data_IF_850863109142
#
_entry.id   IF_850863109142
#
_cell.length_a   1.000
_cell.length_b   1.000
_cell.length_c   1.000
_cell.angle_alpha   90.00
_cell.angle_beta   90.00
_cell.angle_gamma   90.00
#
_symmetry.space_group_name_H-M   'P 1'
#
loop_
_entity.id
_entity.type
_entity.pdbx_description
1 polymer ?
#
# COMPACT_ATOMS: atom_id res chain seq x y z
N UNK A 1 -15.47 16.18 14.77
CA UNK A 1 -14.75 15.31 15.36
C UNK A 1 -13.40 15.68 14.72
N UNK A 2 -12.51 15.74 14.71
CA UNK A 2 -11.28 15.21 13.59
C UNK A 2 -10.41 13.81 14.49
N UNK A 3 -10.87 12.84 13.99
CA UNK A 3 -10.19 11.92 13.75
C UNK A 3 -8.54 11.69 13.50
N UNK A 4 -8.13 11.92 14.49
CA UNK A 4 -6.72 12.09 14.79
C UNK A 4 -6.38 10.51 13.53
N UNK A 5 -5.96 10.77 12.41
CA UNK A 5 -4.96 9.47 11.33
C UNK A 5 -4.14 9.41 12.24
N UNK A 6 -4.13 8.16 12.52
CA UNK A 6 -2.94 7.19 12.98
C UNK A 6 -2.17 7.35 11.67
N UNK A 7 -1.01 7.59 11.20
CA UNK A 7 -0.60 7.23 9.95
C UNK A 7 0.71 6.48 10.15
N UNK A 8 0.85 5.42 9.36
CA UNK A 8 1.56 4.14 9.44
C UNK A 8 2.75 4.48 7.96
N UNK A 9 4.44 4.10 8.49
CA UNK A 9 4.95 3.85 7.48
C UNK A 9 4.45 2.94 6.29
N UNK A 10 4.07 3.15 4.68
CA UNK A 10 4.24 2.24 3.83
C UNK A 10 5.29 2.07 3.14
N UNK A 11 6.46 0.89 3.02
CA UNK A 11 6.89 1.05 1.94
C UNK A 11 6.69 0.00 0.84
N UNK A 12 6.63 0.47 -0.19
CA UNK A 12 5.96 -0.19 -1.44
C UNK A 12 7.38 -0.38 -2.13
N UNK A 13 8.34 -1.36 -2.40
CA UNK A 13 9.45 -2.21 -3.51
C UNK A 13 8.82 -3.17 -3.93
N UNK A 14 9.94 -3.40 -4.93
CA UNK A 14 9.84 -4.79 -5.73
C UNK A 14 11.83 -4.72 -5.90
N UNK A 15 11.61 -6.34 -6.67
CA UNK A 15 13.26 -6.74 -6.28
C UNK A 15 14.18 -5.62 -6.72
N UNK A 16 14.03 -5.21 -8.35
CA UNK A 16 14.27 -3.82 -9.05
C UNK A 16 14.73 -2.73 -7.89
N UNK A 17 13.90 -1.89 -7.42
CA UNK A 17 13.61 -0.65 -6.80
C UNK A 17 12.52 -0.17 -6.10
N UNK A 18 12.99 0.55 -4.90
CA UNK A 18 11.71 1.44 -3.94
C UNK A 18 10.94 2.20 -5.47
N UNK A 19 9.44 1.76 -4.99
CA UNK A 19 8.78 2.79 -5.77
C UNK A 19 8.14 3.91 -4.63
N UNK A 20 7.83 3.75 -3.46
CA UNK A 20 7.22 4.49 -2.73
C UNK A 20 8.44 4.28 -1.55
N UNK A 21 7.90 5.27 -0.27
CA UNK A 21 8.37 5.30 1.22
C UNK A 21 7.83 6.38 1.73
N UNK A 22 6.42 6.42 2.81
CA UNK A 22 6.26 7.38 3.16
C UNK A 22 5.01 6.94 4.28
N UNK A 23 4.40 8.06 4.88
CA UNK A 23 3.63 7.92 5.60
C UNK A 23 2.26 7.88 4.99
N UNK A 24 1.40 6.45 5.16
CA UNK A 24 -0.17 6.77 4.61
C UNK A 24 -1.11 6.49 5.63
N UNK A 25 -2.67 6.80 5.27
CA UNK A 25 -3.64 6.70 6.75
C UNK A 25 -3.96 5.17 6.33
N UNK A 26 -3.99 4.85 5.16
CA UNK A 26 -4.54 3.54 4.24
C UNK A 26 -4.25 2.63 3.11
N UNK A 27 -3.84 1.49 3.29
CA UNK A 27 -3.69 0.74 1.61
C UNK A 27 -4.61 -0.34 1.45
N UNK A 28 -4.97 -0.26 -0.05
CA UNK A 28 -5.42 -1.23 -0.23
C UNK A 28 -5.03 -1.70 -1.36
N UNK A 29 -5.05 -3.14 -1.02
CA UNK A 29 -4.19 -4.06 -1.99
C UNK A 29 -4.89 -5.63 -2.10
N UNK A 30 -4.80 -6.09 -3.86
CA UNK A 30 -5.71 -7.09 -3.99
C UNK A 30 -4.86 -8.60 -3.39
N UNK A 31 -5.45 -9.06 -2.38
CA UNK A 31 -4.68 -10.05 -1.39
C UNK A 31 -4.96 -11.49 -2.37
N UNK A 32 -4.74 -12.85 -2.03
CA UNK A 32 -5.33 -14.40 -2.44
C UNK A 32 -6.72 -14.43 -1.94
N UNK A 33 -7.61 -13.64 -1.57
CA UNK A 33 -8.76 -13.84 -0.57
C UNK A 33 -9.64 -13.08 -1.38
N UNK A 34 -9.11 -11.96 -1.83
CA UNK A 34 -10.15 -10.76 -2.64
C UNK A 34 -9.45 -9.26 -2.07
N UNK A 35 -9.95 -8.41 -2.20
CA UNK A 35 -9.26 -6.95 -1.61
C UNK A 35 -9.53 -6.63 -0.40
N UNK A 36 -7.94 -6.38 0.23
CA UNK A 36 -7.86 -6.27 1.63
C UNK A 36 -7.35 -4.85 1.84
N UNK A 37 -8.19 -3.82 2.59
CA UNK A 37 -7.65 -2.78 3.10
C UNK A 37 -7.07 -2.49 4.65
N UNK A 38 -5.88 -2.12 4.60
CA UNK A 38 -5.02 -2.19 5.61
C UNK A 38 -5.17 -0.58 6.31
N UNK A 39 -5.34 -0.43 7.84
CA UNK A 39 -5.63 0.54 7.97
C UNK A 39 -4.44 0.81 9.56
N UNK A 40 -4.60 1.87 10.44
CA UNK A 40 -3.26 1.93 11.56
C UNK A 40 -3.71 1.05 12.36
N UNK A 41 -2.84 0.18 13.15
CA UNK A 41 -2.76 -0.69 13.80
C UNK A 41 -3.88 -1.94 13.72
N UNK A 42 -3.26 -1.97 12.20
CA UNK A 42 -3.90 -3.56 12.00
C UNK A 42 -2.48 -4.73 13.05
N UNK A 43 -3.03 -5.91 12.96
CA UNK A 43 -2.59 -7.07 13.24
C UNK A 43 -1.48 -7.13 12.52
N UNK A 44 -0.30 -7.70 12.72
CA UNK A 44 0.64 -8.55 12.12
C UNK A 44 0.28 -9.28 11.23
N UNK A 45 0.39 -9.07 10.04
CA UNK A 45 -0.38 -9.83 8.79
C UNK A 45 0.58 -10.14 8.18
N UNK A 46 1.28 -11.51 7.27
CA UNK A 46 1.67 -11.49 6.00
C UNK A 46 0.88 -12.08 5.09
N UNK A 47 0.51 -11.40 3.37
CA UNK A 47 -0.43 -12.08 2.77
C UNK A 47 0.43 -11.99 1.65
N UNK A 48 -0.07 -13.47 1.01
CA UNK A 48 0.17 -13.13 -0.78
C UNK A 48 -0.49 -11.62 -1.27
N UNK A 49 -0.14 -11.19 -2.17
CA UNK A 49 -0.65 -10.01 -3.02
C UNK A 49 -0.81 -11.14 -5.15
N UNK A 50 -2.10 -10.83 -5.26
CA UNK A 50 -2.55 -11.14 -6.58
C UNK A 50 -2.70 -10.17 -7.47
N UNK A 51 -2.49 -10.29 -8.57
CA UNK A 51 -2.45 -9.35 -10.11
C UNK A 51 -3.53 -8.49 -9.81
N UNK A 52 -3.41 -6.70 -9.82
CA UNK A 52 -4.81 -5.85 -9.42
C UNK A 52 -4.16 -4.61 -9.16
N UNK A 53 -4.71 -3.76 -8.16
CA UNK A 53 -4.89 -2.54 -8.27
C UNK A 53 -4.16 -2.30 -6.62
N UNK A 54 -3.55 -1.79 -6.32
CA UNK A 54 -2.72 -0.65 -4.98
C UNK A 54 -3.65 0.44 -4.81
N UNK A 55 -4.02 0.73 -4.10
CA UNK A 55 -4.92 1.96 -3.89
C UNK A 55 -4.24 2.51 -2.10
N UNK A 56 -3.32 3.32 -2.65
CA UNK A 56 -2.63 3.98 -1.53
C UNK A 56 -3.36 5.61 -0.89
N UNK A 57 -3.48 5.84 0.31
CA UNK A 57 -3.86 6.77 1.09
C UNK A 57 -3.29 7.26 1.76
N UNK A 58 -2.32 8.43 1.06
CA UNK A 58 -1.47 9.79 2.19
C UNK A 58 -2.60 10.64 3.08
N UNK A 59 -1.45 11.11 3.97
CA UNK A 59 -2.18 12.03 4.97
C UNK A 59 -2.24 12.73 4.49
N UNK A 60 -2.48 13.63 3.20
CA UNK A 60 -2.74 14.50 2.25
C UNK A 60 -4.15 14.36 1.96
N UNK A 61 -4.89 13.18 2.06
CA UNK A 61 -5.75 12.57 1.67
C UNK A 61 -5.55 12.10 -0.21
N UNK A 62 -4.55 12.66 -0.54
CA UNK A 62 -4.85 12.51 -2.12
C UNK A 62 -4.23 10.43 -2.20
N UNK A 63 -4.68 10.65 -3.14
CA UNK A 63 -5.01 8.94 -3.55
C UNK A 63 -3.86 8.77 -4.21
N UNK A 64 -2.65 7.64 -4.39
CA UNK A 64 -2.26 6.84 -5.42
C UNK A 64 -2.89 5.62 -5.94
N UNK A 65 -2.71 4.85 -6.95
CA UNK A 65 -2.76 3.71 -7.52
C UNK A 65 -1.82 3.66 -8.39
N UNK A 66 -1.97 1.98 -7.94
CA UNK A 66 -0.58 1.18 -8.90
C UNK A 66 -1.18 0.35 -9.27
N UNK A 67 -0.80 -0.18 -10.23
CA UNK A 67 -1.15 -2.13 -11.17
C UNK A 67 0.28 -2.96 -10.51
N UNK A 68 0.08 -3.40 -9.86
CA UNK A 68 0.81 -4.78 -9.99
C UNK A 68 0.51 -6.49 -9.87
N UNK A 69 1.38 -6.76 -10.15
CA UNK A 69 1.27 -8.18 -10.71
C UNK A 69 0.98 -9.46 -9.87
N UNK A 70 1.44 -9.51 -8.71
CA UNK A 70 1.38 -10.01 -7.61
C UNK A 70 2.52 -9.38 -6.69
N UNK A 71 2.86 -10.13 -5.73
CA UNK A 71 4.04 -9.42 -4.52
C UNK A 71 3.31 -10.57 -3.17
N UNK A 72 3.68 -9.95 -1.74
CA UNK A 72 4.12 -10.34 -0.69
C UNK A 72 3.55 -8.97 0.16
N UNK A 73 2.60 -8.79 0.96
CA UNK A 73 2.00 -7.67 1.56
C UNK A 73 2.12 -8.09 3.12
N UNK A 74 3.44 -7.70 3.83
CA UNK A 74 3.92 -7.45 5.15
C UNK A 74 3.09 -6.45 6.01
N UNK A 75 2.60 -6.76 7.15
CA UNK A 75 2.42 -5.73 8.33
C UNK A 75 3.19 -6.48 9.77
N UNK A 76 3.96 -5.65 10.50
CA UNK A 76 4.74 -5.64 11.43
C UNK A 76 4.99 -4.29 12.14
N UNK A 77 3.65 -3.61 12.16
CA UNK A 77 3.55 -1.83 12.94
C UNK A 77 3.70 -1.56 11.56
N UNK A 78 5.22 -1.54 11.21
CA UNK A 78 4.93 -0.89 9.40
C UNK A 78 4.42 -1.88 8.52
N UNK A 79 4.05 -1.18 7.40
CA UNK A 79 3.67 -1.96 6.15
C UNK A 79 4.65 -1.96 5.12
N UNK A 80 5.12 -3.25 4.72
CA UNK A 80 6.27 -3.15 3.60
C UNK A 80 5.27 -4.25 2.28
N UNK A 81 5.10 -3.55 1.02
CA UNK A 81 4.60 -4.17 0.42
C UNK A 81 5.45 -4.40 -0.90
N UNK A 82 6.15 -5.97 -0.65
CA UNK A 82 7.00 -6.34 -1.86
C UNK A 82 6.10 -6.71 -2.90
N UNK A 83 6.41 -5.92 -4.36
CA UNK A 83 5.63 -6.39 -5.39
C UNK A 83 6.91 -7.31 -6.18
N UNK A 84 5.99 -8.21 -7.13
CA UNK A 84 6.80 -8.82 -7.67
C UNK A 84 7.18 -7.99 -9.25
N UNK A 85 6.40 -7.19 -9.83
CA UNK A 85 6.54 -6.33 -10.67
C UNK A 85 5.37 -5.46 -10.82
N UNK A 86 5.45 -4.11 -10.79
CA UNK A 86 5.14 -2.52 -10.71
C UNK A 86 4.67 -2.30 -12.17
N UNK A 87 3.67 -2.64 -12.64
CA UNK A 87 3.03 -2.37 -14.18
C UNK A 87 2.71 -0.97 -14.13
N UNK A 88 2.12 -0.14 -13.76
CA UNK A 88 1.94 1.26 -13.41
C UNK A 88 1.82 1.59 -12.18
N UNK A 89 2.04 3.13 -12.28
CA UNK A 89 2.54 3.73 -10.70
C UNK A 89 1.53 4.97 -11.73
N UNK A 90 0.90 5.27 -11.15
CA UNK A 90 -0.19 6.76 -11.39
C UNK A 90 -0.33 7.45 -9.87
N UNK A 91 1.05 8.40 -9.97
CA UNK A 91 1.00 9.85 -9.34
C UNK A 91 0.45 10.69 -9.94
N UNK A 92 -0.79 11.03 -9.10
CA UNK A 92 -1.33 12.25 -9.25
C UNK A 92 -0.84 13.23 -8.70
N UNK A 93 0.06 13.97 -9.25
CA UNK A 93 0.41 15.17 -9.55
C UNK A 93 -0.83 16.09 -9.69
N UNK A 94 -1.59 16.51 -9.10
CA UNK A 94 -2.55 17.48 -9.23
C UNK A 94 -1.33 18.67 -8.99
N UNK A 95 -1.29 19.27 -10.55
CA UNK A 95 -0.73 20.45 -10.69
C UNK A 95 -1.66 21.72 -10.25
#
# INVERSE_FOLDING_TARGET
MKEQGKAFNLTVASPDKVYFDGKVISVIAPGKLGYLEILTHHAALITSLQKGNVIITLENFSKMKMEVTGGILEVSGDVSLLADEVLQAEWRSES
#
